data_IF_224579745840
#
_entry.id   IF_224579745840
#
_cell.length_a   1.000
_cell.length_b   1.000
_cell.length_c   1.000
_cell.angle_alpha   90.00
_cell.angle_beta   90.00
_cell.angle_gamma   90.00
#
_symmetry.space_group_name_H-M   'P 1'
#
loop_
_entity.id
_entity.type
_entity.pdbx_description
1 polymer ?
#
# COMPACT_ATOMS: atom_id res chain seq x y z
N UNK A 1 -9.68 82.48 61.25
CA UNK A 1 -9.11 81.13 60.87
C UNK A 1 -10.18 80.45 60.30
N UNK A 2 -9.74 79.64 58.43
CA UNK A 2 -10.87 79.33 57.75
C UNK A 2 -11.18 78.12 57.78
N UNK A 3 -12.28 77.77 57.15
CA UNK A 3 -12.75 76.57 56.34
C UNK A 3 -13.17 76.79 55.24
N UNK A 4 -12.64 76.18 53.77
CA UNK A 4 -13.10 77.05 52.48
C UNK A 4 -14.23 75.92 52.46
N UNK A 5 -15.59 75.62 51.90
CA UNK A 5 -16.95 75.46 51.28
C UNK A 5 -16.79 75.84 49.70
N UNK A 6 -16.45 74.34 49.21
CA UNK A 6 -16.69 74.55 47.93
C UNK A 6 -18.13 73.18 47.78
N UNK A 7 -19.29 73.86 47.23
CA UNK A 7 -20.51 73.65 47.08
C UNK A 7 -20.26 73.09 45.13
N UNK A 8 -20.42 71.52 44.50
CA UNK A 8 -21.14 71.71 43.34
C UNK A 8 -21.64 70.75 43.94
N UNK A 9 -22.75 69.98 43.39
CA UNK A 9 -23.03 68.42 42.84
C UNK A 9 -24.12 68.88 41.37
N UNK A 10 -23.96 67.59 40.01
CA UNK A 10 -23.05 67.64 39.14
C UNK A 10 -24.80 67.93 38.00
N UNK A 11 -24.25 67.48 37.01
CA UNK A 11 -24.58 65.94 36.11
C UNK A 11 -24.15 65.53 35.10
N UNK A 12 -24.27 64.83 34.14
CA UNK A 12 -24.89 64.46 32.79
C UNK A 12 -23.48 63.75 31.72
N UNK A 13 -23.62 62.60 32.02
CA UNK A 13 -23.12 61.89 30.97
C UNK A 13 -22.58 62.06 29.48
N UNK A 14 -21.30 62.06 29.12
CA UNK A 14 -21.18 61.70 27.86
C UNK A 14 -20.77 59.96 27.79
N UNK A 15 -21.33 59.35 26.68
CA UNK A 15 -21.89 58.23 26.05
C UNK A 15 -20.54 57.98 24.87
N UNK A 16 -19.69 57.75 24.98
CA UNK A 16 -18.86 56.78 23.96
C UNK A 16 -17.44 56.90 24.43
N UNK A 17 -17.27 55.87 25.00
CA UNK A 17 -16.13 54.98 24.76
C UNK A 17 -16.34 53.34 24.67
N UNK A 18 -16.86 53.19 22.94
CA UNK A 18 -16.65 51.83 22.82
C UNK A 18 -15.35 51.16 22.62
N UNK A 19 -15.29 50.10 23.51
CA UNK A 19 -14.68 49.36 23.49
C UNK A 19 -14.24 48.35 22.24
N UNK A 20 -13.09 48.79 21.53
CA UNK A 20 -13.44 47.73 20.12
C UNK A 20 -13.59 46.09 20.39
N UNK A 21 -14.76 45.99 20.33
CA UNK A 21 -15.48 44.55 19.69
C UNK A 21 -14.09 44.50 19.00
N UNK A 22 -13.31 43.30 19.55
CA UNK A 22 -13.02 42.30 18.76
C UNK A 22 -13.49 41.55 17.59
N UNK A 23 -13.49 41.74 15.73
CA UNK A 23 -13.90 40.80 15.14
C UNK A 23 -12.70 40.18 14.40
N UNK A 24 -11.84 38.97 14.61
CA UNK A 24 -11.04 37.90 13.64
C UNK A 24 -11.72 36.82 14.12
N UNK A 25 -13.05 36.37 14.41
CA UNK A 25 -13.01 34.74 13.80
C UNK A 25 -12.50 34.75 12.75
N UNK A 26 -11.68 34.19 12.40
CA UNK A 26 -11.73 33.47 10.94
C UNK A 26 -12.30 32.45 10.94
N UNK A 27 -13.38 32.93 10.43
CA UNK A 27 -14.59 31.43 9.89
C UNK A 27 -14.15 31.30 8.45
N UNK A 28 -13.31 29.96 8.20
CA UNK A 28 -12.74 29.71 6.89
C UNK A 28 -14.28 30.01 6.16
N UNK A 29 -13.91 31.01 4.96
CA UNK A 29 -14.81 30.68 4.21
C UNK A 29 -15.10 29.81 3.25
N UNK A 30 -16.60 29.19 3.22
CA UNK A 30 -17.10 27.86 2.52
C UNK A 30 -15.88 27.69 1.29
N UNK A 31 -15.37 26.67 1.11
CA UNK A 31 -14.54 26.68 -0.06
C UNK A 31 -15.42 26.08 -0.90
N UNK A 32 -15.06 27.11 -2.45
CA UNK A 32 -15.93 26.85 -3.34
C UNK A 32 -16.08 25.50 -3.74
N UNK A 33 -17.50 25.18 -4.69
CA UNK A 33 -17.26 23.71 -4.90
C UNK A 33 -15.99 23.42 -6.13
N UNK A 34 -15.87 23.98 -6.74
CA UNK A 34 -14.92 23.82 -7.41
C UNK A 34 -13.22 22.98 -6.88
N UNK A 35 -12.80 24.93 -6.48
CA UNK A 35 -11.96 24.36 -5.32
C UNK A 35 -11.96 22.65 -4.34
N UNK A 36 -12.89 22.54 -4.03
CA UNK A 36 -13.47 21.21 -3.48
C UNK A 36 -13.11 20.03 -4.44
N UNK A 37 -13.71 19.81 -5.49
CA UNK A 37 -13.75 19.41 -6.34
C UNK A 37 -12.17 18.85 -6.90
N UNK A 38 -11.60 19.95 -7.15
CA UNK A 38 -9.89 20.09 -7.78
C UNK A 38 -9.04 19.19 -6.66
N UNK A 39 -9.32 19.55 -5.21
CA UNK A 39 -8.56 19.03 -4.48
C UNK A 39 -8.72 17.88 -4.14
N UNK A 40 -10.34 17.04 -4.27
CA UNK A 40 -10.02 15.83 -4.08
C UNK A 40 -9.26 14.91 -5.17
N UNK A 41 -9.61 15.08 -6.43
CA UNK A 41 -9.03 14.91 -7.50
C UNK A 41 -7.54 14.84 -7.25
N UNK A 42 -7.12 15.58 -6.95
CA UNK A 42 -5.74 15.84 -6.66
C UNK A 42 -5.08 15.06 -5.59
N UNK A 43 -5.75 14.53 -4.55
CA UNK A 43 -5.43 13.46 -3.40
C UNK A 43 -6.08 12.18 -4.24
N UNK A 44 -6.82 12.17 -5.17
CA UNK A 44 -6.96 11.00 -5.86
C UNK A 44 -5.79 10.15 -6.72
N UNK A 45 -5.09 11.41 -7.63
CA UNK A 45 -3.70 11.45 -8.11
C UNK A 45 -3.02 10.75 -7.28
N UNK A 46 -2.68 11.31 -6.25
CA UNK A 46 -1.33 11.21 -5.17
C UNK A 46 -1.66 9.38 -4.76
N UNK A 47 -2.86 9.19 -4.78
CA UNK A 47 -2.82 7.91 -3.85
C UNK A 47 -2.67 7.17 -4.91
N UNK A 48 -3.18 7.24 -6.32
CA UNK A 48 -2.71 6.12 -7.49
C UNK A 48 -1.34 6.48 -7.70
N UNK A 49 -0.36 7.40 -7.56
CA UNK A 49 0.93 7.29 -7.87
C UNK A 49 1.32 6.42 -6.07
N UNK A 50 1.39 6.86 -4.97
CA UNK A 50 1.31 5.71 -4.19
C UNK A 50 1.25 3.91 -4.22
N UNK A 51 -0.04 3.80 -4.85
CA UNK A 51 -0.71 3.27 -5.19
C UNK A 51 0.45 2.31 -6.26
N UNK A 52 0.98 2.69 -7.09
CA UNK A 52 1.94 2.42 -8.33
C UNK A 52 3.13 1.66 -7.47
N UNK A 53 3.58 2.68 -6.47
CA UNK A 53 4.91 2.62 -5.50
C UNK A 53 4.73 1.30 -4.85
N UNK A 54 3.72 1.05 -4.41
CA UNK A 54 2.89 -0.39 -3.36
C UNK A 54 3.37 -1.64 -4.59
N UNK A 55 2.93 -1.44 -5.69
CA UNK A 55 3.13 -2.52 -6.80
C UNK A 55 4.33 -2.57 -7.15
N UNK A 56 5.27 -1.68 -7.54
CA UNK A 56 6.84 -1.96 -7.88
C UNK A 56 7.48 -2.91 -6.29
N UNK A 57 6.80 -2.30 -4.80
CA UNK A 57 7.89 -3.08 -3.76
C UNK A 57 7.12 -4.26 -3.86
N UNK A 58 6.23 -4.60 -4.24
CA UNK A 58 5.15 -5.99 -4.21
C UNK A 58 6.09 -6.74 -5.17
N UNK A 59 6.44 -6.52 -6.61
CA UNK A 59 7.17 -7.17 -7.28
C UNK A 59 8.65 -7.20 -6.52
N UNK A 60 9.23 -6.05 -6.46
CA UNK A 60 10.17 -6.54 -5.35
C UNK A 60 10.63 -7.61 -4.38
N UNK A 61 10.17 -7.59 -3.97
CA UNK A 61 9.25 -8.54 -2.77
C UNK A 61 9.32 -9.81 -3.14
N UNK A 62 8.50 -10.30 -4.84
CA UNK A 62 8.55 -11.50 -5.14
C UNK A 62 9.47 -12.00 -5.48
N UNK A 63 10.58 -11.46 -6.03
CA UNK A 63 11.28 -11.50 -6.27
C UNK A 63 12.65 -11.81 -5.50
N UNK A 64 12.20 -11.10 -4.45
CA UNK A 64 13.29 -11.52 -2.81
C UNK A 64 12.73 -12.97 -2.46
N UNK A 65 11.65 -13.44 -2.62
CA UNK A 65 10.71 -14.63 -2.00
C UNK A 65 11.34 -15.93 -3.13
N UNK A 66 11.39 -15.28 -4.46
CA UNK A 66 11.64 -16.25 -5.49
C UNK A 66 13.60 -16.83 -5.18
N UNK A 67 14.22 -16.00 -4.95
CA UNK A 67 15.59 -15.86 -4.36
C UNK A 67 15.74 -16.74 -2.83
N UNK A 68 14.96 -16.73 -1.92
CA UNK A 68 15.17 -17.50 -0.91
C UNK A 68 14.60 -18.40 -0.99
N UNK A 69 13.36 -19.20 -1.83
CA UNK A 69 12.86 -20.68 -2.25
C UNK A 69 14.44 -21.13 -2.94
N UNK A 70 15.05 -20.40 -3.95
CA UNK A 70 16.17 -21.02 -5.09
C UNK A 70 16.97 -21.38 -3.96
N UNK A 71 17.75 -20.43 -3.21
CA UNK A 71 18.66 -20.39 -2.15
C UNK A 71 18.59 -21.92 -1.44
N UNK A 72 17.37 -21.84 -0.59
CA UNK A 72 16.87 -23.07 0.08
C UNK A 72 17.03 -24.45 -0.74
N UNK A 73 16.01 -24.30 -1.59
CA UNK A 73 16.52 -25.37 -2.40
C UNK A 73 17.94 -26.19 -2.71
N UNK A 74 18.89 -24.97 -3.33
CA UNK A 74 20.10 -25.23 -3.75
C UNK A 74 20.85 -25.64 -2.35
N UNK A 75 20.58 -24.96 -1.11
CA UNK A 75 21.18 -25.66 0.61
C UNK A 75 20.59 -27.13 0.49
N UNK A 76 19.36 -27.55 0.39
CA UNK A 76 19.11 -28.74 0.32
C UNK A 76 19.39 -29.85 -0.74
N UNK A 77 20.26 -29.47 -1.85
CA UNK A 77 20.47 -30.62 -2.58
C UNK A 77 21.53 -31.00 -2.09
N UNK A 78 21.46 -32.49 -1.76
CA UNK A 78 22.83 -33.86 -1.46
C UNK A 78 24.05 -33.72 -2.44
N UNK A 79 25.19 -33.51 -2.03
CA UNK A 79 26.26 -34.05 -2.94
C UNK A 79 26.21 -34.78 -3.26
N UNK A 80 26.34 -35.34 -4.57
CA UNK A 80 26.40 -37.08 -5.92
C UNK A 80 27.92 -37.37 -5.15
N UNK A 81 27.69 -38.70 -4.54
CA UNK A 81 28.67 -39.50 -4.44
C UNK A 81 29.17 -40.31 -5.35
N UNK A 82 30.60 -39.75 -5.40
CA UNK A 82 31.94 -40.16 -6.13
C UNK A 82 32.54 -41.01 -5.73
N UNK A 83 31.99 -41.59 -4.41
CA UNK A 83 33.20 -42.59 -4.15
C UNK A 83 32.60 -43.83 -4.89
N UNK A 84 31.69 -43.68 -4.89
CA UNK A 84 30.88 -45.32 -5.66
C UNK A 84 31.68 -45.42 -7.21
N UNK A 85 32.47 -46.34 -7.66
CA UNK A 85 32.86 -46.45 -8.53
C UNK A 85 31.66 -46.76 -10.04
N UNK A 86 30.48 -47.19 -9.25
CA UNK A 86 29.32 -47.31 -9.94
C UNK A 86 28.33 -45.86 -10.24
N UNK A 87 28.35 -44.99 -9.43
CA UNK A 87 28.35 -43.64 -9.99
C UNK A 87 29.28 -42.76 -10.94
N UNK A 88 30.77 -43.13 -10.38
CA UNK A 88 31.52 -42.46 -11.63
C UNK A 88 31.21 -42.81 -12.97
N UNK A 89 31.12 -44.39 -13.40
CA UNK A 89 31.32 -44.82 -14.27
C UNK A 89 29.70 -44.33 -15.66
N UNK A 90 28.41 -44.39 -14.57
CA UNK A 90 27.52 -43.87 -15.01
C UNK A 90 27.78 -41.98 -15.56
N UNK A 91 28.27 -41.52 -14.66
CA UNK A 91 28.32 -40.03 -14.49
C UNK A 91 29.55 -39.88 -16.43
N UNK A 92 30.62 -40.86 -15.77
CA UNK A 92 31.33 -40.84 -17.44
C UNK A 92 30.75 -41.12 -17.95
N UNK A 93 30.00 -42.04 -18.32
CA UNK A 93 28.99 -42.78 -19.30
C UNK A 93 28.50 -41.32 -20.12
N UNK A 94 27.47 -40.51 -19.56
CA UNK A 94 26.60 -40.11 -19.67
C UNK A 94 27.07 -37.95 -19.77
N UNK A 95 28.22 -38.33 -20.05
CA UNK A 95 29.01 -36.73 -19.79
C UNK A 95 28.57 -35.79 -20.90
N UNK A 96 27.52 -35.27 -21.26
CA UNK A 96 26.89 -33.70 -21.74
C UNK A 96 27.64 -32.68 -20.86
N UNK A 97 27.46 -31.71 -21.61
CA UNK A 97 27.86 -30.34 -20.52
C UNK A 97 26.74 -30.26 -19.48
N UNK A 98 25.41 -30.56 -19.77
CA UNK A 98 24.11 -30.67 -19.13
C UNK A 98 24.55 -31.18 -17.67
N UNK A 99 25.23 -33.00 -17.67
CA UNK A 99 25.23 -33.45 -16.65
C UNK A 99 26.47 -32.82 -16.08
N UNK A 100 27.35 -32.36 -16.59
CA UNK A 100 28.34 -32.32 -15.65
C UNK A 100 28.28 -30.88 -14.71
N UNK A 101 27.65 -29.64 -15.73
CA UNK A 101 26.86 -28.79 -14.81
C UNK A 101 26.30 -28.98 -13.31
N UNK A 102 25.43 -30.25 -13.87
CA UNK A 102 24.44 -30.67 -12.85
C UNK A 102 25.12 -31.57 -11.46
N UNK A 103 26.41 -32.46 -12.04
CA UNK A 103 27.44 -32.46 -10.76
C UNK A 103 28.04 -31.76 -10.57
N UNK A 104 28.20 -30.61 -10.84
CA UNK A 104 29.20 -29.43 -10.38
C UNK A 104 28.68 -29.03 -9.60
N UNK A 105 27.18 -28.72 -9.77
CA UNK A 105 26.34 -28.06 -8.56
C UNK A 105 26.05 -29.02 -7.63
N UNK A 106 26.04 -29.63 -7.58
CA UNK A 106 26.37 -30.85 -6.39
C UNK A 106 27.29 -30.96 -5.65
N UNK A 107 28.44 -30.44 -6.33
CA UNK A 107 29.86 -30.60 -6.28
C UNK A 107 31.01 -29.97 -5.86
N UNK A 108 29.87 -28.78 -6.06
CA UNK A 108 31.09 -27.62 -5.28
C UNK A 108 31.88 -27.33 -4.40
N UNK A 109 32.66 -26.69 -3.97
CA UNK A 109 33.61 -26.98 -2.86
C UNK A 109 32.77 -26.27 -1.70
N UNK A 110 32.29 -27.34 -0.92
CA UNK A 110 31.10 -27.07 -0.16
C UNK A 110 30.56 -26.56 0.51
N UNK A 111 31.95 -26.18 1.33
CA UNK A 111 31.86 -25.15 2.24
C UNK A 111 31.56 -23.22 2.01
N UNK A 112 32.31 -22.80 1.00
CA UNK A 112 32.41 -21.64 0.29
C UNK A 112 30.95 -21.39 -0.77
N UNK A 113 30.61 -22.43 -1.10
CA UNK A 113 29.59 -22.70 -2.11
C UNK A 113 28.05 -22.09 -1.01
N UNK A 114 28.28 -23.13 -0.11
CA UNK A 114 27.00 -23.64 1.10
C UNK A 114 27.05 -21.96 1.26
N UNK A 115 28.21 -21.83 1.89
CA UNK A 115 28.41 -20.05 2.98
C UNK A 115 27.50 -18.97 2.05
N UNK A 116 28.31 -19.08 1.03
CA UNK A 116 27.70 -17.90 -0.05
C UNK A 116 26.20 -17.88 -0.41
N UNK A 117 25.52 -19.05 -0.79
CA UNK A 117 24.05 -19.41 -0.32
C UNK A 117 23.26 -19.09 0.34
N UNK A 118 23.86 -19.30 1.94
CA UNK A 118 23.50 -18.75 3.20
C UNK A 118 23.22 -17.46 3.49
N UNK A 119 24.37 -17.13 2.62
CA UNK A 119 24.33 -15.32 2.89
C UNK A 119 23.83 -15.08 1.92
N UNK A 120 23.26 -15.06 1.17
CA UNK A 120 22.19 -14.90 0.34
C UNK A 120 20.87 -15.12 0.46
N UNK A 121 20.36 -16.22 0.95
CA UNK A 121 19.08 -16.33 1.90
C UNK A 121 19.29 -15.52 3.04
N UNK A 122 19.94 -15.10 3.97
CA UNK A 122 19.98 -14.69 4.68
C UNK A 122 19.61 -12.78 4.76
N UNK A 123 20.67 -12.67 3.13
CA UNK A 123 20.24 -11.41 2.80
C UNK A 123 18.63 -11.01 1.72
N UNK A 124 18.08 -11.86 1.47
CA UNK A 124 16.92 -12.35 1.22
C UNK A 124 16.07 -11.91 1.94
N UNK A 125 16.19 -12.76 3.05
CA UNK A 125 15.10 -12.56 4.37
C UNK A 125 15.46 -11.08 5.08
N UNK A 126 16.20 -10.45 5.05
CA UNK A 126 16.65 -8.92 5.65
C UNK A 126 15.89 -8.27 4.26
N UNK A 127 15.97 -8.32 3.07
CA UNK A 127 15.37 -7.44 2.37
C UNK A 127 13.68 -7.74 2.31
N UNK A 128 13.07 -8.84 2.48
CA UNK A 128 11.92 -8.59 2.97
C UNK A 128 11.10 -8.39 3.75
N UNK A 129 12.32 -8.01 5.00
CA UNK A 129 11.80 -7.62 5.96
C UNK A 129 11.80 -6.08 5.69
N UNK A 130 12.64 -5.47 5.34
CA UNK A 130 12.79 -3.95 4.78
C UNK A 130 11.65 -3.62 3.36
N UNK A 131 11.06 -4.81 2.80
CA UNK A 131 9.94 -4.87 1.69
C UNK A 131 8.75 -4.54 2.80
N UNK A 132 8.66 -5.26 3.68
CA UNK A 132 7.38 -5.12 4.72
C UNK A 132 7.46 -3.78 5.18
N UNK A 133 8.59 -3.08 6.07
CA UNK A 133 8.69 -1.74 6.30
C UNK A 133 8.32 -1.02 5.45
N UNK A 134 8.95 -0.93 4.54
CA UNK A 134 8.37 -0.17 3.09
C UNK A 134 6.87 0.13 2.83
N UNK A 135 6.41 -1.45 2.89
CA UNK A 135 5.28 -1.47 2.57
C UNK A 135 4.15 -0.69 3.43
N UNK A 136 4.41 -1.06 4.89
CA UNK A 136 3.53 -0.36 6.18
C UNK A 136 4.04 1.13 5.61
N UNK A 137 4.60 1.49 5.95
CA UNK A 137 4.87 3.17 5.02
C UNK A 137 3.93 3.51 3.72
N UNK A 138 3.79 2.76 2.85
CA UNK A 138 2.75 3.42 2.16
C UNK A 138 1.78 3.40 2.11
N UNK A 139 1.28 1.83 3.00
CA UNK A 139 -0.15 1.65 3.65
C UNK A 139 -0.61 2.83 4.43
N UNK A 140 0.63 3.40 5.52
CA UNK A 140 -0.04 4.41 6.24
C UNK A 140 -0.18 5.88 5.18
N UNK A 141 0.68 6.03 4.54
CA UNK A 141 0.70 7.13 3.00
C UNK A 141 -0.94 6.56 2.77
N UNK A 142 -1.54 6.19 2.42
CA UNK A 142 -2.61 5.80 1.93
C UNK A 142 -3.96 6.12 2.59
N UNK A 143 -3.34 5.45 4.07
CA UNK A 143 -4.67 5.75 4.94
C UNK A 143 -4.65 7.06 5.06
N UNK A 144 -3.32 8.14 5.39
CA UNK A 144 -3.58 9.35 5.74
C UNK A 144 -4.44 10.49 4.31
N UNK A 145 -4.42 9.96 2.97
CA UNK A 145 -5.14 10.38 2.06
C UNK A 145 -6.34 9.87 2.23
N UNK A 146 -6.86 8.90 2.69
CA UNK A 146 -8.30 8.43 2.95
C UNK A 146 -8.59 9.41 3.94
N UNK A 147 -7.95 9.42 5.28
CA UNK A 147 -8.51 10.22 6.51
C UNK A 147 -8.68 12.17 5.77
N UNK A 148 -7.55 12.36 5.01
CA UNK A 148 -7.89 13.81 4.28
C UNK A 148 -9.41 13.98 3.64
N UNK A 149 -9.36 12.84 2.48
CA UNK A 149 -10.64 13.05 2.13
C UNK A 149 -11.61 12.60 2.89
N UNK A 150 -11.78 11.78 3.61
CA UNK A 150 -13.08 11.95 4.56
C UNK A 150 -13.66 13.30 5.73
N UNK A 151 -12.17 13.61 5.96
CA UNK A 151 -12.34 15.11 6.89
C UNK A 151 -12.92 16.08 5.69
N UNK A 152 -12.51 16.34 4.63
CA UNK A 152 -12.55 17.40 3.70
C UNK A 152 -14.19 17.07 3.35
N UNK A 153 -14.96 15.47 2.77
CA UNK A 153 -15.82 15.55 2.58
C UNK A 153 -17.17 15.79 3.77
N UNK A 154 -16.46 15.46 5.19
CA UNK A 154 -17.20 15.89 6.06
C UNK A 154 -18.09 16.85 6.28
N UNK A 155 -16.99 18.22 6.16
CA UNK A 155 -16.47 19.36 6.45
C UNK A 155 -17.59 19.72 5.46
N UNK A 156 -17.12 19.53 4.07
CA UNK A 156 -18.04 19.92 3.21
C UNK A 156 -19.83 19.49 2.47
N UNK A 157 -19.97 18.20 3.49
CA UNK A 157 -21.34 18.17 2.96
C UNK A 157 -22.25 17.77 3.91
N UNK A 158 -21.72 17.87 5.59
CA UNK A 158 -22.04 17.85 6.90
C UNK A 158 -22.36 16.21 6.46
N UNK A 159 -21.84 15.90 8.22
CA UNK A 159 -22.34 14.48 8.67
C UNK A 159 -23.11 13.61 7.59
N UNK A 160 -22.41 13.16 6.88
CA UNK A 160 -22.62 12.44 5.86
C UNK A 160 -22.46 10.52 6.77
N UNK A 161 -22.84 9.78 7.01
CA UNK A 161 -22.82 8.45 7.41
C UNK A 161 -21.65 8.12 7.02
N UNK A 162 -20.57 7.71 8.26
CA UNK A 162 -19.29 6.94 8.10
C UNK A 162 -19.43 5.95 7.30
N UNK A 163 -18.21 6.00 5.95
CA UNK A 163 -18.22 4.99 5.09
C UNK A 163 -18.06 3.53 5.24
N UNK A 164 -18.13 3.07 6.19
CA UNK A 164 -18.01 2.10 7.05
C UNK A 164 -18.30 0.86 5.82
N UNK A 165 -17.84 0.58 4.52
CA UNK A 165 -17.24 -1.19 4.40
C UNK A 165 -18.02 -1.86 4.04
N UNK A 166 -19.74 -2.05 4.47
CA UNK A 166 -20.50 -3.13 4.06
C UNK A 166 -21.32 -3.63 2.83
N UNK A 167 -21.65 -1.86 2.25
CA UNK A 167 -22.51 -2.02 1.41
C UNK A 167 -22.24 -1.62 0.06
N UNK A 168 -20.95 -1.29 -0.42
CA UNK A 168 -20.76 -1.04 -2.09
C UNK A 168 -19.74 -1.82 -2.18
N UNK A 169 -19.18 -2.93 -1.91
CA UNK A 169 -18.31 -3.89 -1.97
C UNK A 169 -19.91 -4.97 -2.35
N UNK A 170 -20.98 -5.19 -2.18
CA UNK A 170 -21.85 -5.93 -2.89
C UNK A 170 -22.41 -5.60 -3.93
N UNK A 171 -22.25 -3.79 -4.10
CA UNK A 171 -23.14 -3.46 -4.99
C UNK A 171 -21.93 -3.65 -6.02
N UNK A 172 -19.88 -3.25 -6.22
CA UNK A 172 -19.44 -3.90 -7.33
C UNK A 172 -19.43 -5.51 -8.11
N UNK A 173 -19.65 -6.19 -6.75
CA UNK A 173 -19.56 -7.52 -6.75
C UNK A 173 -21.23 -8.05 -7.88
N UNK A 174 -22.47 -7.67 -7.83
CA UNK A 174 -23.10 -7.80 -8.51
C UNK A 174 -23.33 -7.00 -10.22
N UNK A 175 -22.95 -6.03 -10.35
CA UNK A 175 -22.26 -5.34 -11.54
C UNK A 175 -21.06 -5.80 -12.74
N UNK A 176 -20.29 -6.50 -11.49
CA UNK A 176 -19.58 -7.55 -12.20
C UNK A 176 -19.66 -8.45 -13.09
N UNK A 177 -21.37 -8.88 -12.78
CA UNK A 177 -22.22 -10.11 -13.49
C UNK A 177 -22.88 -9.12 -14.77
N UNK A 178 -23.05 -7.92 -15.20
CA UNK A 178 -23.61 -7.33 -16.22
C UNK A 178 -22.80 -6.78 -16.64
N UNK A 179 -22.41 -7.34 -17.78
CA UNK A 179 -21.38 -6.35 -19.11
C UNK A 179 -22.64 -5.79 -19.90
N UNK A 180 -22.69 -4.36 -20.15
CA UNK A 180 -23.01 -3.77 -21.51
C UNK A 180 -22.82 -2.11 -20.75
N UNK A 181 -21.69 -2.03 -22.07
CA UNK A 181 -21.07 -1.02 -22.28
C UNK A 181 -21.60 0.25 -22.29
N UNK A 182 -21.69 1.32 -21.69
CA UNK A 182 -21.51 2.57 -22.24
C UNK A 182 -20.34 3.92 -21.78
N UNK A 183 -19.74 4.12 -23.25
CA UNK A 183 -18.60 4.86 -23.27
C UNK A 183 -18.87 6.61 -23.02
N UNK A 184 -18.01 6.82 -22.13
CA UNK A 184 -18.44 8.53 -21.94
C UNK A 184 -16.80 9.33 -22.27
N UNK A 185 -17.03 10.48 -23.10
CA UNK A 185 -16.22 11.43 -23.68
C UNK A 185 -16.17 12.38 -22.05
N UNK A 186 -14.65 13.20 -22.47
CA UNK A 186 -14.15 13.74 -21.38
C UNK A 186 -14.86 15.09 -21.39
N UNK A 187 -15.35 15.54 -20.07
CA UNK A 187 -15.50 16.65 -19.70
C UNK A 187 -15.93 16.65 -18.44
N UNK A 188 -14.70 17.41 -17.56
CA UNK A 188 -15.40 17.82 -16.09
C UNK A 188 -16.13 17.33 -15.20
N UNK A 189 -15.32 16.78 -13.99
CA UNK A 189 -16.03 16.18 -12.76
C UNK A 189 -17.34 16.74 -12.41
N UNK A 190 -18.33 15.81 -13.36
CA UNK A 190 -20.29 16.16 -12.20
C UNK A 190 -19.45 15.22 -10.39
N UNK A 191 -20.60 16.52 -10.00
CA UNK A 191 -20.85 15.79 -8.41
C UNK A 191 -20.73 14.24 -8.29
N UNK A 192 -21.50 13.39 -9.01
CA UNK A 192 -20.91 11.83 -8.82
C UNK A 192 -20.06 11.54 -8.77
N UNK A 193 -18.75 11.98 -9.60
CA UNK A 193 -17.36 11.61 -9.87
C UNK A 193 -16.78 12.37 -8.81
N UNK A 194 -16.84 12.70 -7.91
CA UNK A 194 -16.40 13.17 -6.57
C UNK A 194 -16.42 11.84 -5.43
N UNK A 195 -17.91 11.65 -5.53
CA UNK A 195 -18.25 10.33 -4.26
C UNK A 195 -17.69 9.08 -5.49
N UNK A 196 -17.50 8.70 -6.66
CA UNK A 196 -16.75 7.73 -7.26
C UNK A 196 -15.11 7.99 -6.92
N UNK A 197 -14.68 9.12 -6.91
CA UNK A 197 -13.13 8.84 -6.61
C UNK A 197 -13.02 8.62 -5.44
N UNK A 198 -13.63 8.95 -3.75
CA UNK A 198 -13.75 8.58 -2.59
C UNK A 198 -13.90 7.12 -2.77
N UNK A 199 -14.76 6.55 -3.27
CA UNK A 199 -15.64 5.12 -3.05
C UNK A 199 -14.09 4.26 -3.49
N UNK A 200 -13.57 4.70 -4.53
CA UNK A 200 -12.56 3.81 -5.40
C UNK A 200 -11.18 3.88 -4.29
N UNK A 201 -10.94 4.55 -3.86
CA UNK A 201 -9.77 5.12 -3.12
C UNK A 201 -10.21 3.81 -2.53
N UNK A 202 -11.15 4.04 -1.34
CA UNK A 202 -11.34 3.09 0.04
C UNK A 202 -11.64 1.62 0.03
N UNK A 203 -12.38 1.15 -1.69
CA UNK A 203 -12.17 -0.10 -2.23
C UNK A 203 -10.35 -0.59 -2.37
N UNK A 204 -10.11 0.44 -2.93
CA UNK A 204 -8.37 0.31 -3.34
C UNK A 204 -7.52 -0.43 -2.23
N UNK A 205 -8.08 0.66 -1.03
CA UNK A 205 -7.25 0.75 0.30
C UNK A 205 -7.49 -0.91 1.04
N UNK A 206 -8.92 -0.63 1.45
CA UNK A 206 -9.05 -2.79 1.66
C UNK A 206 -8.51 -3.37 1.10
N UNK A 207 -8.41 -3.63 -0.11
CA UNK A 207 -7.74 -4.62 -0.63
C UNK A 207 -6.41 -4.54 -0.71
N UNK A 208 -5.47 -3.38 -1.14
CA UNK A 208 -4.01 -3.11 -0.63
C UNK A 208 -3.57 -3.71 0.87
N UNK A 209 -4.46 -3.37 1.72
CA UNK A 209 -4.45 -3.44 3.07
C UNK A 209 -4.44 -4.98 3.25
N UNK A 210 -5.58 -6.24 2.69
CA UNK A 210 -5.50 -7.43 3.04
C UNK A 210 -4.30 -8.02 1.66
N UNK A 211 -3.64 -7.43 0.99
CA UNK A 211 -2.78 -8.26 0.02
C UNK A 211 -1.43 -8.35 0.85
N UNK A 212 -1.00 -7.16 1.84
CA UNK A 212 -0.23 -6.42 2.82
C UNK A 212 -0.41 -7.56 3.33
N UNK A 213 -1.43 -7.69 4.46
CA UNK A 213 -0.98 -8.60 5.46
C UNK A 213 -0.74 -9.96 5.18
N UNK A 214 -1.00 -10.35 4.03
CA UNK A 214 -0.86 -11.68 3.38
C UNK A 214 0.57 -12.17 3.27
N UNK A 215 0.83 -10.71 2.83
CA UNK A 215 3.01 -10.54 2.23
C UNK A 215 2.96 -10.82 3.50
N UNK A 216 2.82 -9.94 4.81
CA UNK A 216 3.19 -9.95 6.24
C UNK A 216 3.42 -11.43 7.04
N UNK A 217 2.48 -11.98 6.80
CA UNK A 217 1.97 -13.59 7.11
C UNK A 217 3.26 -14.19 6.49
N UNK A 218 2.87 -13.99 5.21
CA UNK A 218 4.39 -15.36 4.19
C UNK A 218 5.20 -14.98 4.72
N UNK A 219 6.08 -13.76 4.84
CA UNK A 219 7.50 -13.11 5.63
C UNK A 219 7.79 -14.10 6.85
N UNK A 220 6.47 -13.65 7.82
CA UNK A 220 6.85 -13.95 9.53
C UNK A 220 7.01 -15.70 9.73
N UNK A 221 5.94 -16.39 7.98
CA UNK A 221 5.98 -17.85 7.90
C UNK A 221 7.47 -18.65 7.71
N UNK A 222 8.49 -17.67 6.76
CA UNK A 222 9.63 -18.08 6.69
C UNK A 222 10.42 -18.70 7.32
N UNK A 223 11.21 -19.75 7.04
CA UNK A 223 11.85 -20.57 7.90
C UNK A 223 13.07 -21.20 6.65
N UNK A 224 14.26 -21.58 7.57
CA UNK A 224 15.00 -21.91 6.79
C UNK A 224 14.84 -23.68 6.80
N UNK A 225 13.92 -24.03 7.49
CA UNK A 225 13.26 -25.40 7.26
C UNK A 225 11.95 -25.62 6.95
N UNK A 226 11.55 -24.47 6.04
CA UNK A 226 9.83 -24.77 5.33
C UNK A 226 10.07 -25.27 4.17
N UNK A 227 8.98 -26.19 3.86
CA UNK A 227 9.36 -27.62 3.27
C UNK A 227 9.27 -26.92 1.68
N UNK A 228 9.65 -27.25 0.72
CA UNK A 228 10.07 -26.96 -0.63
C UNK A 228 8.68 -26.67 -1.28
N UNK A 229 7.45 -27.40 -0.72
CA UNK A 229 6.08 -27.10 -1.28
C UNK A 229 4.84 -25.86 -0.47
N UNK A 230 5.86 -25.80 0.88
CA UNK A 230 5.53 -24.56 1.63
C UNK A 230 5.69 -23.08 0.90
N UNK A 231 7.48 -23.44 0.35
CA UNK A 231 7.88 -22.15 -0.40
C UNK A 231 7.03 -22.06 -1.75
N UNK A 232 6.35 -22.99 -2.48
CA UNK A 232 6.26 -22.99 -3.74
C UNK A 232 4.31 -22.38 -3.45
N UNK A 233 4.07 -22.94 -2.09
CA UNK A 233 2.53 -22.22 -1.90
C UNK A 233 3.03 -20.19 -2.19
N UNK A 234 3.78 -20.05 -1.04
CA UNK A 234 4.14 -19.17 -0.32
C UNK A 234 4.38 -18.16 -1.76
N UNK A 235 4.84 -18.08 -2.45
CA UNK A 235 5.34 -17.38 -3.71
C UNK A 235 4.37 -17.39 -4.74
N UNK A 236 3.20 -18.58 -5.28
CA UNK A 236 2.19 -19.07 -5.56
C UNK A 236 1.01 -17.85 -5.30
N UNK A 237 0.57 -17.74 -3.92
CA UNK A 237 0.09 -16.39 -2.75
C UNK A 237 0.82 -15.46 -3.32
N UNK A 238 1.61 -14.72 -3.50
CA UNK A 238 2.27 -13.65 -3.47
C UNK A 238 2.47 -13.24 -5.06
N UNK A 239 2.66 -14.34 -5.63
CA UNK A 239 1.93 -13.70 -7.23
C UNK A 239 0.42 -13.52 -7.53
N UNK A 240 -0.12 -14.21 -7.70
CA UNK A 240 -1.40 -14.20 -7.82
C UNK A 240 -2.72 -13.31 -6.73
N UNK A 241 -2.09 -12.92 -5.88
CA UNK A 241 -2.47 -11.73 -5.06
C UNK A 241 -4.39 -11.78 -5.10
N UNK A 242 -4.55 -12.59 -4.63
CA UNK A 242 -5.91 -12.93 -4.01
C UNK A 242 -6.56 -11.62 -3.95
N UNK A 243 -6.23 -11.06 -2.93
CA UNK A 243 -7.26 -10.09 -3.12
C UNK A 243 -7.08 -8.69 -3.79
N UNK A 244 -6.27 -8.33 -4.77
CA UNK A 244 -6.61 -7.41 -5.60
C UNK A 244 -7.22 -8.05 -6.99
N UNK A 245 -8.49 -6.85 -7.16
CA UNK A 245 -9.15 -7.13 -8.37
C UNK A 245 -8.51 -6.33 -9.12
N UNK A 246 -8.21 -6.58 -10.07
CA UNK A 246 -7.07 -5.73 -11.16
C UNK A 246 -8.07 -4.93 -11.54
N UNK A 247 -9.50 -5.41 -12.14
CA UNK A 247 -10.54 -3.96 -13.12
C UNK A 247 -10.93 -3.58 -12.04
N UNK A 248 -10.80 -3.25 -11.18
CA UNK A 248 -10.87 -1.85 -9.92
C UNK A 248 -10.21 -1.15 -10.10
N UNK A 249 -8.91 -1.66 -10.59
CA UNK A 249 -7.69 -0.66 -10.61
C UNK A 249 -7.43 -0.08 -11.98
N UNK A 250 -7.70 -0.79 -13.04
CA UNK A 250 -7.93 -0.71 -14.29
C UNK A 250 -9.22 0.19 -14.23
N UNK A 251 -10.04 0.53 -13.96
CA UNK A 251 -11.03 1.25 -13.66
C UNK A 251 -10.53 2.64 -13.05
N UNK A 252 -9.84 2.48 -11.93
CA UNK A 252 -9.58 3.74 -11.25
C UNK A 252 -8.13 4.42 -12.28
N UNK A 253 -7.51 3.80 -12.53
CA UNK A 253 -6.66 4.71 -13.61
C UNK A 253 -7.21 5.47 -14.64
N UNK A 254 -8.35 4.59 -15.23
CA UNK A 254 -9.03 5.45 -16.40
C UNK A 254 -9.59 6.57 -15.83
N UNK A 255 -9.70 7.12 -14.69
CA UNK A 255 -10.86 8.20 -13.95
C UNK A 255 -9.72 8.98 -13.88
N UNK A 256 -8.20 9.29 -14.15
CA UNK A 256 -6.88 10.03 -14.26
C UNK A 256 -7.24 10.27 -15.89
N UNK A 257 -7.47 11.50 -16.46
CA UNK A 257 -7.57 12.12 -17.69
C UNK A 257 -6.00 12.23 -18.25
#
# INVERSE_FOLDING_TARGET
MGRWTVLISPPLQNPNLHLPSSPYFFSSLPMSNFEFEYKIFNWFKDFMARLSNFDELVATGSTLLVNFQQGLEFLRRPRIDETSDLVKNIIRGNETKKVKSYVEAGCLNADDGRRNISKEVHTCQLGLCDHLSKGRNVLNELECLLEEVNGAMRTAMGNLPDFQGDSFADRLNEEACNGDKEEFTSSHPKRNEVIDYVVVMGVIYSMVKQDYMMQERIVSALNPKSSSGELESYCLMWSLRPFINNEIKDYAWKLIP
#
